data_IF_844570785786
#
_entry.id   IF_844570785786
#
_cell.length_a   1.000
_cell.length_b   1.000
_cell.length_c   1.000
_cell.angle_alpha   90.00
_cell.angle_beta   90.00
_cell.angle_gamma   90.00
#
_symmetry.space_group_name_H-M   'P 1'
#
loop_
_entity.id
_entity.type
_entity.pdbx_description
1 polymer ?
#
# COMPACT_ATOMS: atom_id res chain seq x y z
N UNK A 1 -4.36 -2.40 35.29
CA UNK A 1 -4.12 -1.50 34.21
C UNK A 1 -2.99 -1.55 33.55
N UNK A 2 -2.99 -1.61 31.98
CA UNK A 2 -1.91 -1.50 30.96
C UNK A 2 -1.26 -2.65 30.67
N UNK A 3 -1.09 -3.23 29.92
CA UNK A 3 -1.03 -2.79 28.14
C UNK A 3 -0.87 -3.93 27.02
N UNK A 4 -2.23 -3.86 26.50
CA UNK A 4 -2.10 -4.72 25.53
C UNK A 4 -1.52 -4.04 23.84
N UNK A 5 -0.06 -3.81 23.99
CA UNK A 5 0.46 -2.93 23.16
C UNK A 5 1.32 -4.09 21.95
N UNK A 6 1.26 -5.66 22.36
CA UNK A 6 2.06 -6.37 21.80
C UNK A 6 0.66 -6.74 20.55
N UNK A 7 -0.79 -6.84 20.59
CA UNK A 7 -1.24 -7.39 19.36
C UNK A 7 -1.44 -6.44 18.16
N UNK A 8 -0.88 -5.03 18.52
CA UNK A 8 -1.36 -3.97 17.56
C UNK A 8 0.09 -4.29 16.58
N UNK A 9 1.08 -4.16 17.16
CA UNK A 9 2.59 -4.42 16.08
C UNK A 9 2.52 -5.33 15.14
N UNK A 10 2.16 -6.78 15.47
CA UNK A 10 1.81 -7.94 14.23
C UNK A 10 0.19 -7.45 12.97
N UNK A 11 -0.09 -7.07 13.64
CA UNK A 11 -1.51 -6.44 12.79
C UNK A 11 -0.84 -5.01 11.52
N UNK A 12 0.02 -4.22 12.26
CA UNK A 12 0.70 -3.56 11.39
C UNK A 12 1.26 -4.19 10.47
N UNK A 13 2.25 -4.51 10.97
CA UNK A 13 3.62 -5.37 10.07
C UNK A 13 2.41 -6.18 8.72
N UNK A 14 1.54 -6.64 9.50
CA UNK A 14 0.67 -7.63 8.25
C UNK A 14 -0.40 -6.68 7.31
N UNK A 15 -0.63 -5.66 7.89
CA UNK A 15 -1.28 -4.43 6.85
C UNK A 15 -0.08 -3.80 6.12
N UNK A 16 0.81 -3.39 6.29
CA UNK A 16 1.96 -2.91 5.80
C UNK A 16 2.64 -3.89 4.36
N UNK A 17 2.47 -5.07 4.66
CA UNK A 17 3.08 -6.06 4.03
C UNK A 17 2.09 -6.34 2.72
N UNK A 18 0.64 -6.28 3.29
CA UNK A 18 -0.64 -6.89 2.67
C UNK A 18 -0.90 -5.39 1.87
N UNK A 19 -0.75 -4.09 2.09
CA UNK A 19 -0.71 -2.76 1.44
C UNK A 19 0.73 -3.09 -0.11
N UNK A 20 1.72 -2.94 0.53
CA UNK A 20 3.37 -3.21 0.10
C UNK A 20 2.92 -4.05 -1.47
N UNK A 21 2.10 -5.56 -1.25
CA UNK A 21 2.41 -5.96 -1.79
C UNK A 21 1.30 -5.55 -3.30
N UNK A 22 -0.09 -4.85 -2.66
CA UNK A 22 -0.89 -4.54 -3.46
C UNK A 22 -0.73 -3.25 -4.17
N UNK A 23 0.44 -2.58 -3.60
CA UNK A 23 0.59 -1.75 -4.66
C UNK A 23 2.17 -2.28 -5.55
N UNK A 24 3.04 -2.71 -5.15
CA UNK A 24 3.59 -3.27 -5.86
C UNK A 24 3.09 -4.45 -7.24
N UNK A 25 1.87 -4.64 -7.19
CA UNK A 25 0.82 -4.94 -7.82
C UNK A 25 0.56 -4.21 -9.34
N UNK A 26 -0.13 -3.41 -8.67
CA UNK A 26 -0.37 -1.90 -9.06
C UNK A 26 1.03 -1.36 -10.04
N UNK A 27 1.95 -1.01 -9.60
CA UNK A 27 2.98 -0.30 -10.19
C UNK A 27 3.62 -1.36 -10.97
N UNK A 28 3.20 -2.73 -11.53
CA UNK A 28 3.58 -3.89 -12.30
C UNK A 28 2.66 -3.65 -13.66
N UNK A 29 1.62 -3.32 -13.29
CA UNK A 29 0.01 -3.26 -13.98
C UNK A 29 0.36 -2.92 -15.36
N UNK A 30 0.39 -2.95 -16.92
CA UNK A 30 0.42 -2.34 -17.66
C UNK A 30 -0.28 -1.33 -18.34
N UNK A 31 -1.44 -1.41 -17.57
CA UNK A 31 -2.81 -0.39 -17.53
C UNK A 31 -2.42 0.85 -16.66
N UNK A 32 -1.44 0.95 -15.95
CA UNK A 32 -1.95 1.79 -15.19
C UNK A 32 -0.20 2.91 -16.23
N UNK A 33 -0.88 4.35 -15.80
CA UNK A 33 0.07 5.12 -16.67
C UNK A 33 1.81 5.25 -15.84
N UNK A 34 2.49 5.95 -16.68
CA UNK A 34 3.85 5.39 -15.82
C UNK A 34 4.23 6.21 -14.42
N UNK A 35 3.40 7.43 -14.09
CA UNK A 35 3.06 8.45 -13.09
C UNK A 35 2.62 7.49 -12.18
N UNK A 36 1.63 6.86 -12.77
CA UNK A 36 0.98 5.72 -11.45
C UNK A 36 1.63 5.06 -10.87
N UNK A 37 2.49 4.01 -11.80
CA UNK A 37 3.19 3.21 -11.53
C UNK A 37 4.63 3.13 -10.38
N UNK A 38 4.93 4.86 -11.00
CA UNK A 38 6.23 5.19 -10.63
C UNK A 38 5.64 5.48 -8.68
N UNK A 39 4.50 6.23 -8.38
CA UNK A 39 3.57 6.23 -7.16
C UNK A 39 3.56 5.16 -6.61
N UNK A 40 2.79 3.74 -7.16
CA UNK A 40 2.74 3.13 -6.45
C UNK A 40 4.10 1.98 -5.73
N UNK A 41 4.70 1.94 -6.75
CA UNK A 41 6.13 1.76 -6.57
C UNK A 41 7.08 2.08 -5.50
N UNK A 42 6.41 3.62 -5.19
CA UNK A 42 7.13 4.29 -4.09
C UNK A 42 6.66 4.03 -2.83
N UNK A 43 5.28 3.98 -3.16
CA UNK A 43 4.53 3.51 -2.09
C UNK A 43 4.64 2.07 -1.41
N UNK A 44 5.09 1.18 -2.05
CA UNK A 44 5.16 -0.24 -1.60
C UNK A 44 6.62 -0.48 -1.28
N UNK A 45 7.87 0.50 -1.73
CA UNK A 45 9.13 0.68 -1.08
C UNK A 45 9.11 1.28 0.46
N UNK A 46 8.41 1.95 0.64
CA UNK A 46 8.10 3.23 2.15
C UNK A 46 7.37 2.02 3.08
N UNK A 47 6.44 1.03 2.52
CA UNK A 47 5.81 0.02 3.75
C UNK A 47 6.74 -0.73 4.06
N UNK A 48 7.02 -1.78 3.30
CA UNK A 48 8.44 -2.43 3.01
C UNK A 48 9.70 -2.76 2.05
N UNK A 49 10.62 -3.16 3.10
CA UNK A 49 11.52 -3.52 2.10
C UNK A 49 11.29 -4.42 0.67
N UNK A 50 12.01 -4.17 -0.23
CA UNK A 50 11.93 -5.12 -1.67
C UNK A 50 11.85 -6.75 -1.45
N UNK A 51 10.47 -6.96 -1.71
CA UNK A 51 10.38 -8.74 -1.81
C UNK A 51 9.91 -9.26 -2.42
N UNK A 52 9.67 -10.76 -2.86
CA UNK A 52 8.89 -11.42 -3.73
C UNK A 52 7.62 -10.86 -3.82
N UNK A 53 7.32 -10.01 -5.20
CA UNK A 53 6.18 -9.12 -5.54
C UNK A 53 4.92 -10.76 -5.53
N UNK A 54 3.96 -10.91 -5.75
CA UNK A 54 3.57 -12.46 -5.84
C UNK A 54 2.82 -11.72 -7.12
N UNK A 55 2.75 -12.80 -7.98
CA UNK A 55 2.15 -12.87 -9.49
C UNK A 55 1.07 -12.62 -9.06
N UNK A 56 1.12 -11.35 -9.65
CA UNK A 56 -0.63 -10.87 -9.68
C UNK A 56 -1.19 -11.17 -11.05
N UNK A 57 -2.45 -11.57 -10.88
CA UNK A 57 -3.17 -12.04 -12.30
C UNK A 57 -3.52 -10.66 -12.77
N UNK A 58 -2.74 -11.13 -14.00
CA UNK A 58 -2.55 -9.56 -15.26
C UNK A 58 -3.95 -8.91 -15.92
N UNK A 59 -5.17 -9.20 -14.89
CA UNK A 59 -6.55 -9.28 -15.66
C UNK A 59 -6.74 -7.93 -14.26
N UNK A 60 -6.39 -7.98 -13.36
CA UNK A 60 -7.10 -7.23 -11.60
C UNK A 60 -6.58 -5.18 -12.06
N UNK A 61 -7.77 -4.69 -12.72
CA UNK A 61 -7.64 -3.03 -12.42
C UNK A 61 -6.56 -2.47 -11.30
N UNK A 62 -5.40 -1.59 -12.01
CA UNK A 62 -4.73 -0.94 -11.11
C UNK A 62 -5.05 0.00 -10.19
N UNK A 63 -5.97 0.59 -10.19
CA UNK A 63 -7.23 1.73 -9.58
C UNK A 63 -7.83 0.69 -8.26
N UNK A 64 -8.49 -0.59 -8.97
CA UNK A 64 -8.98 -1.36 -7.88
C UNK A 64 -7.83 -1.95 -6.99
N UNK A 65 -6.90 -2.37 -7.04
CA UNK A 65 -5.69 -3.02 -6.35
C UNK A 65 -4.96 -1.18 -5.36
N UNK A 66 -4.97 -0.14 -5.93
CA UNK A 66 -4.83 1.15 -5.25
C UNK A 66 -5.41 1.50 -4.04
N UNK A 67 -6.85 1.23 -4.36
CA UNK A 67 -8.33 1.57 -3.73
C UNK A 67 -8.43 0.39 -2.20
N UNK A 68 -7.67 -0.73 -2.70
CA UNK A 68 -7.78 -2.10 -1.39
C UNK A 68 -6.40 -1.68 -0.95
N UNK A 69 -5.23 -1.19 -1.40
CA UNK A 69 -3.55 -0.64 -0.49
C UNK A 69 -4.67 0.35 0.56
N UNK A 70 -4.77 1.14 0.09
CA UNK A 70 -5.49 2.47 0.92
C UNK A 70 -6.71 2.14 1.88
N UNK A 71 -7.63 1.13 1.94
CA UNK A 71 -8.07 0.89 2.24
C UNK A 71 -8.12 0.23 3.51
N UNK A 72 -6.74 -1.33 2.95
CA UNK A 72 -6.01 -1.64 3.95
C UNK A 72 -5.17 -0.93 5.13
N UNK A 73 -4.59 0.03 5.00
CA UNK A 73 -4.31 1.10 5.67
C UNK A 73 -5.07 1.90 6.49
N UNK A 74 -6.32 2.77 5.58
CA UNK A 74 -7.37 3.17 6.49
C UNK A 74 -8.01 2.12 7.13
N UNK A 75 -7.84 1.05 7.25
CA UNK A 75 -8.67 0.29 8.63
C UNK A 75 -7.71 -0.05 9.95
N UNK A 76 -6.32 0.80 9.70
CA UNK A 76 -5.19 0.66 10.97
C UNK A 76 -5.80 1.75 12.08
N UNK A 77 -5.75 1.24 13.30
CA UNK A 77 -6.05 2.17 14.23
C UNK A 77 -5.42 3.62 13.83
N UNK A 78 -6.05 4.67 14.36
CA UNK A 78 -5.51 6.24 14.24
C UNK A 78 -4.14 6.55 14.53
N UNK A 79 -3.20 5.61 15.76
CA UNK A 79 -2.10 5.68 15.97
C UNK A 79 -1.30 4.68 14.49
N UNK A 80 -1.26 3.82 14.39
CA UNK A 80 -1.21 2.81 13.61
C UNK A 80 -0.97 3.85 12.20
N UNK A 81 -2.43 4.28 12.12
CA UNK A 81 -1.91 5.27 10.25
C UNK A 81 -1.70 6.55 10.48
N UNK A 82 -1.11 7.25 11.55
CA UNK A 82 -0.66 8.32 11.89
C UNK A 82 1.40 7.99 11.60
N UNK A 83 1.60 6.59 11.72
CA UNK A 83 3.00 6.30 11.50
C UNK A 83 3.73 7.05 9.98
N UNK A 84 4.66 7.39 10.02
CA UNK A 84 5.29 8.45 8.95
C UNK A 84 5.31 7.47 7.58
N UNK A 85 5.93 6.38 7.42
CA UNK A 85 5.92 5.33 6.16
C UNK A 85 4.41 5.30 5.56
N UNK A 86 3.22 5.42 6.58
CA UNK A 86 1.68 4.63 6.36
C UNK A 86 1.01 5.90 5.65
N UNK A 87 1.51 7.37 6.35
CA UNK A 87 1.13 8.63 5.69
C UNK A 87 1.97 8.50 4.29
N UNK A 88 3.00 8.61 3.88
CA UNK A 88 3.68 8.66 3.03
C UNK A 88 3.29 7.83 1.95
N UNK A 89 2.83 6.29 2.30
CA UNK A 89 2.84 5.59 1.12
C UNK A 89 1.10 5.75 0.33
N UNK A 90 0.20 6.24 1.76
CA UNK A 90 -1.35 6.69 1.28
C UNK A 90 -1.42 7.77 0.42
N UNK A 91 -0.47 8.71 0.66
CA UNK A 91 -0.29 9.88 0.10
C UNK A 91 0.42 9.68 -1.21
N UNK A 92 1.14 8.75 -1.53
CA UNK A 92 1.62 8.09 -2.98
C UNK A 92 0.14 7.48 -3.25
N UNK A 93 -0.16 6.61 -2.73
CA UNK A 93 -1.48 5.91 -3.48
C UNK A 93 -2.66 6.54 -3.59
N UNK A 94 -2.51 7.77 -3.21
CA UNK A 94 -3.98 8.71 -3.78
C UNK A 94 -2.94 9.71 -4.61
N UNK A 95 -2.05 9.91 -4.31
CA UNK A 95 -1.37 9.84 -6.05
C UNK A 95 -1.30 9.57 -7.47
N UNK A 96 -1.02 8.01 -7.09
CA UNK A 96 -1.44 7.48 -8.27
C UNK A 96 -2.94 6.98 -8.98
N UNK A 97 -3.58 7.47 -8.15
CA UNK A 97 -5.23 7.56 -8.30
C UNK A 97 -5.62 8.27 -9.27
N UNK A 98 -4.57 9.69 -8.89
CA UNK A 98 -5.47 10.71 -9.41
C UNK A 98 -3.79 10.87 -10.91
N UNK A 99 -3.08 10.39 -11.37
CA UNK A 99 -2.02 10.37 -12.39
C UNK A 99 -3.19 10.05 -13.08
N UNK A 100 -2.64 11.00 -14.65
CA UNK A 100 -3.03 10.53 -15.69
C UNK A 100 -2.78 9.39 -16.60
N UNK A 101 -3.32 8.86 -17.22
CA UNK A 101 -3.44 7.60 -17.83
C UNK A 101 -2.48 7.18 -18.96
#
# INVERSE_FOLDING_TARGET
>A
MSSTDNGHRPDLLTARAEAAALFAAAARNEKAGPTAQLHCLTAATTLAPPGPVPATTDSTDPDRLIEQALRVLGNLPAHDFAHPDVLAAAQHGHRALRAPR
#
